data_IF_396185419721
#
_entry.id   IF_396185419721
#
_cell.length_a   1.000
_cell.length_b   1.000
_cell.length_c   1.000
_cell.angle_alpha   90.00
_cell.angle_beta   90.00
_cell.angle_gamma   90.00
#
_symmetry.space_group_name_H-M   'P 1'
#
loop_
_entity.id
_entity.type
_entity.pdbx_description
1 polymer ?
#
# COMPACT_ATOMS: atom_id res chain seq x y z
N UNK A 1 -40.83 36.95 20.55
CA UNK A 1 -39.39 36.49 20.55
C UNK A 1 -38.88 36.57 19.23
N UNK A 2 -37.26 37.06 19.22
CA UNK A 2 -36.55 37.21 17.98
C UNK A 2 -36.51 35.64 17.46
N UNK A 3 -36.48 35.36 16.32
CA UNK A 3 -36.38 34.20 15.61
C UNK A 3 -34.36 33.53 15.93
N UNK A 4 -34.09 34.53 16.27
CA UNK A 4 -32.69 34.83 16.74
C UNK A 4 -32.17 33.46 17.71
N UNK A 5 -33.13 33.48 19.13
CA UNK A 5 -33.38 32.44 20.03
C UNK A 5 -33.10 31.42 19.98
N UNK A 6 -34.47 30.95 19.24
CA UNK A 6 -34.53 29.46 18.47
C UNK A 6 -33.42 28.78 18.18
N UNK A 7 -32.74 29.81 16.79
CA UNK A 7 -31.60 29.14 16.02
C UNK A 7 -30.52 29.30 17.24
N UNK A 8 -30.16 29.80 18.11
CA UNK A 8 -29.73 29.66 18.85
C UNK A 8 -29.60 28.42 20.50
N UNK A 9 -30.96 28.15 20.61
CA UNK A 9 -31.43 27.31 21.56
C UNK A 9 -31.23 25.98 20.40
N UNK A 10 -31.46 25.49 19.39
CA UNK A 10 -31.39 24.38 18.72
C UNK A 10 -30.07 24.39 18.31
N UNK A 11 -29.24 24.82 18.19
CA UNK A 11 -27.51 25.17 18.23
C UNK A 11 -27.12 24.42 19.45
N UNK A 12 -27.36 24.68 20.29
CA UNK A 12 -26.99 24.63 21.77
C UNK A 12 -27.14 23.05 21.95
N UNK A 13 -28.34 22.49 21.56
CA UNK A 13 -28.99 21.29 21.81
C UNK A 13 -28.38 19.88 21.18
N UNK A 14 -28.40 20.63 19.69
CA UNK A 14 -27.54 19.87 19.03
C UNK A 14 -26.02 19.25 19.29
N UNK A 15 -25.74 20.61 19.91
CA UNK A 15 -23.94 20.25 20.23
C UNK A 15 -24.23 19.68 21.74
N UNK A 16 -25.05 19.72 22.47
CA UNK A 16 -25.09 18.66 23.56
C UNK A 16 -25.43 17.18 23.78
N UNK A 17 -26.57 16.92 22.62
CA UNK A 17 -26.69 15.59 22.01
C UNK A 17 -25.85 14.92 21.81
N UNK A 18 -24.50 15.45 20.61
CA UNK A 18 -23.47 14.98 20.18
C UNK A 18 -22.52 14.56 21.38
N UNK A 19 -22.41 15.87 22.73
CA UNK A 19 -22.06 15.18 23.91
C UNK A 19 -22.11 14.43 24.33
N UNK A 20 -23.79 14.39 24.92
CA UNK A 20 -24.01 13.10 25.41
C UNK A 20 -23.23 11.80 24.37
N UNK A 21 -24.11 11.86 23.60
CA UNK A 21 -23.82 10.96 22.59
C UNK A 21 -21.89 10.03 22.63
N UNK A 22 -21.10 10.73 22.85
CA UNK A 22 -19.60 11.07 23.20
C UNK A 22 -19.56 10.57 24.23
N UNK A 23 -20.17 11.03 25.36
CA UNK A 23 -19.75 10.91 26.61
C UNK A 23 -20.00 9.24 26.83
N UNK A 24 -21.33 9.09 26.45
CA UNK A 24 -21.81 7.50 26.71
C UNK A 24 -20.72 6.50 25.65
N UNK A 25 -20.37 6.92 24.49
CA UNK A 25 -19.74 5.80 24.03
C UNK A 25 -18.15 5.90 24.51
N UNK A 26 -17.75 6.72 25.30
CA UNK A 26 -16.46 6.91 26.01
C UNK A 26 -16.65 5.93 27.34
N UNK A 27 -17.86 5.69 27.88
CA UNK A 27 -18.03 5.11 29.03
C UNK A 27 -18.35 3.43 28.53
N UNK A 28 -18.84 3.29 27.63
CA UNK A 28 -19.42 1.61 27.31
C UNK A 28 -17.65 1.27 26.81
N UNK A 29 -16.90 1.96 26.23
CA UNK A 29 -15.71 1.27 25.95
C UNK A 29 -14.85 1.48 27.14
N UNK A 30 -15.01 0.29 28.07
CA UNK A 30 -14.11 -0.47 29.12
C UNK A 30 -12.33 0.13 29.05
N UNK A 31 -12.52 1.81 29.17
CA UNK A 31 -11.24 2.10 28.88
C UNK A 31 -10.04 1.85 30.13
N UNK A 32 -8.75 1.27 30.67
CA UNK A 32 -7.81 1.01 31.12
C UNK A 32 -7.82 2.47 31.83
N UNK A 33 -7.71 2.62 33.13
CA UNK A 33 -7.27 3.74 34.22
C UNK A 33 -6.31 4.25 33.51
N UNK A 34 -6.54 5.42 32.55
CA UNK A 34 -4.94 6.50 32.31
C UNK A 34 -4.85 6.99 33.16
N UNK A 35 -3.40 6.63 33.44
CA UNK A 35 -2.64 7.38 34.95
C UNK A 35 -2.77 9.09 35.01
N UNK A 36 -3.53 9.88 33.77
CA UNK A 36 -3.45 11.01 34.10
C UNK A 36 -4.64 11.46 34.06
N UNK A 37 -5.30 11.78 35.50
CA UNK A 37 -6.83 12.48 35.48
C UNK A 37 -6.99 13.66 35.15
N UNK A 38 -7.09 13.68 33.73
CA UNK A 38 -6.98 15.74 33.48
C UNK A 38 -7.97 16.13 34.59
N UNK A 39 -7.64 17.15 34.34
CA UNK A 39 -7.81 18.60 35.41
C UNK A 39 -9.66 18.98 35.24
N UNK A 40 -10.64 19.51 36.24
CA UNK A 40 -11.29 19.64 35.82
C UNK A 40 -12.13 21.24 34.95
N UNK A 41 -10.48 21.85 34.97
CA UNK A 41 -10.22 22.62 33.92
C UNK A 41 -10.13 22.74 32.53
N UNK A 42 -9.31 21.84 32.41
CA UNK A 42 -8.75 20.95 30.94
C UNK A 42 -9.86 20.28 30.32
N UNK A 43 -11.08 19.64 31.31
CA UNK A 43 -12.50 19.08 30.73
C UNK A 43 -13.39 20.26 30.64
N UNK A 44 -13.73 21.52 31.46
CA UNK A 44 -14.29 22.12 30.87
C UNK A 44 -14.00 22.88 29.89
N UNK A 45 -12.10 23.08 29.29
CA UNK A 45 -11.98 23.93 28.30
C UNK A 45 -12.65 23.08 26.92
N UNK A 46 -12.22 21.60 26.58
CA UNK A 46 -12.66 20.80 25.95
C UNK A 46 -14.18 20.77 25.50
N UNK A 47 -15.11 20.87 26.85
CA UNK A 47 -16.30 20.69 26.39
C UNK A 47 -16.61 22.72 25.73
N UNK A 48 -16.16 23.54 26.22
CA UNK A 48 -16.36 24.73 25.47
C UNK A 48 -16.24 24.67 23.58
N UNK A 49 -14.58 23.98 23.87
CA UNK A 49 -14.25 23.83 22.60
C UNK A 49 -15.55 22.91 21.73
N UNK A 50 -15.41 22.14 21.86
CA UNK A 50 -16.93 20.87 21.07
C UNK A 50 -17.83 22.18 20.60
N UNK A 51 -18.50 22.42 21.79
CA UNK A 51 -20.02 23.44 21.31
C UNK A 51 -19.52 24.23 20.51
N UNK A 52 -18.37 25.25 20.92
CA UNK A 52 -18.04 26.29 19.23
C UNK A 52 -17.90 25.80 18.25
N UNK A 53 -17.08 24.48 18.22
CA UNK A 53 -16.33 23.77 16.78
C UNK A 53 -16.67 22.76 15.94
N UNK A 54 -18.30 22.26 16.48
CA UNK A 54 -18.90 21.17 16.21
C UNK A 54 -19.66 20.97 14.76
N UNK A 55 -19.57 22.08 14.30
CA UNK A 55 -20.37 22.21 12.97
C UNK A 55 -19.01 22.14 12.12
N UNK A 56 -17.64 22.42 12.54
CA UNK A 56 -16.42 22.43 11.59
C UNK A 56 -16.29 21.13 11.70
N UNK A 57 -16.44 20.49 12.89
CA UNK A 57 -16.46 18.58 12.95
C UNK A 57 -17.19 18.08 12.00
N UNK A 58 -18.51 18.37 11.67
CA UNK A 58 -19.49 18.23 11.27
C UNK A 58 -18.97 18.19 9.80
N UNK A 59 -18.80 19.69 9.06
CA UNK A 59 -18.07 19.95 7.81
C UNK A 59 -17.07 18.82 6.85
N UNK A 60 -16.33 18.55 8.25
CA UNK A 60 -15.04 17.90 7.70
C UNK A 60 -15.79 16.06 7.43
N UNK A 61 -16.52 16.06 8.14
CA UNK A 61 -17.36 14.64 8.20
C UNK A 61 -17.80 14.57 7.64
N UNK A 62 -18.52 15.53 6.79
CA UNK A 62 -19.27 15.43 5.60
C UNK A 62 -18.45 15.90 4.11
N UNK A 63 -17.48 16.01 4.81
CA UNK A 63 -16.36 16.71 3.84
C UNK A 63 -15.76 15.36 2.76
N UNK A 64 -15.29 14.68 3.95
CA UNK A 64 -14.69 12.79 4.02
C UNK A 64 -15.66 12.27 3.67
N UNK A 65 -16.41 11.89 3.81
CA UNK A 65 -17.87 10.95 3.61
C UNK A 65 -18.55 11.17 2.08
N UNK A 66 -18.62 12.36 2.09
CA UNK A 66 -19.56 13.14 0.49
C UNK A 66 -18.58 13.27 -0.27
N UNK A 67 -17.64 14.06 -0.30
CA UNK A 67 -16.66 14.93 -1.30
C UNK A 67 -15.31 13.59 -1.69
N UNK A 68 -14.79 13.62 -0.23
CA UNK A 68 -13.72 12.52 -0.37
C UNK A 68 -13.99 11.22 -1.03
N UNK A 69 -14.22 10.85 -2.26
CA UNK A 69 -14.48 9.32 -2.68
C UNK A 69 -12.76 9.47 -3.09
N UNK A 70 -13.00 7.72 -1.90
CA UNK A 70 -11.48 7.42 -1.45
C UNK A 70 -11.39 6.83 -3.11
N UNK A 71 -10.32 6.63 -3.58
CA UNK A 71 -9.70 6.34 -5.22
C UNK A 71 -9.88 5.06 -4.57
N UNK A 72 -10.66 4.65 -5.95
CA UNK A 72 -11.20 3.00 -6.18
C UNK A 72 -9.61 1.99 -5.66
N UNK A 73 -9.68 1.22 -4.71
CA UNK A 73 -8.56 0.16 -4.22
C UNK A 73 -8.18 -0.14 -5.44
N UNK A 74 -6.08 0.21 -5.51
CA UNK A 74 -5.37 -0.08 -6.83
C UNK A 74 -5.47 -1.61 -6.94
N UNK A 75 -6.50 -2.09 -8.28
CA UNK A 75 -6.17 -3.55 -8.39
C UNK A 75 -4.95 -4.05 -9.01
N UNK A 76 -4.26 -4.91 -7.83
CA UNK A 76 -3.06 -5.45 -7.83
C UNK A 76 -3.07 -6.64 -9.50
N UNK A 77 -1.92 -6.06 -9.94
CA UNK A 77 -1.72 -7.39 -11.14
C UNK A 77 -1.18 -8.33 -10.42
N UNK A 78 -1.36 -9.96 -10.61
CA UNK A 78 -0.55 -11.01 -9.94
C UNK A 78 0.67 -10.94 -10.27
N UNK A 79 0.90 -10.58 -11.85
CA UNK A 79 2.40 -10.24 -11.86
C UNK A 79 2.14 -8.93 -12.21
N UNK A 80 4.16 -8.85 -12.17
CA UNK A 80 4.68 -7.36 -12.28
C UNK A 80 4.91 -7.40 -14.27
N UNK A 81 5.43 -8.75 -14.23
CA UNK A 81 5.55 -8.61 -16.49
C UNK A 81 4.46 -8.61 -16.77
N UNK A 82 4.23 -8.19 -17.83
CA UNK A 82 3.29 -8.13 -18.99
C UNK A 82 3.59 -8.93 -20.09
N UNK A 83 3.17 -9.09 -21.05
CA UNK A 83 3.53 -10.00 -22.17
C UNK A 83 4.13 -8.66 -23.02
N UNK A 84 3.62 -7.36 -22.94
CA UNK A 84 4.06 -6.39 -23.61
C UNK A 84 5.98 -5.70 -23.39
N UNK A 85 5.85 -6.32 -22.22
CA UNK A 85 7.23 -5.58 -21.33
C UNK A 85 8.58 -7.09 -21.47
N UNK A 86 7.55 -7.81 -22.37
CA UNK A 86 8.60 -8.96 -22.81
C UNK A 86 9.71 -8.93 -23.81
N UNK A 87 11.01 -8.59 -23.46
CA UNK A 87 11.97 -8.07 -24.48
C UNK A 87 12.63 -9.59 -25.32
N UNK A 88 13.27 -9.88 -24.76
CA UNK A 88 13.62 -11.29 -25.32
C UNK A 88 13.48 -12.52 -24.95
N UNK A 89 13.56 -13.73 -25.30
CA UNK A 89 13.79 -14.92 -24.89
C UNK A 89 15.05 -15.51 -25.04
N UNK A 90 15.61 -16.45 -24.03
CA UNK A 90 16.64 -17.16 -23.76
C UNK A 90 16.58 -18.66 -23.10
N UNK A 91 16.96 -19.26 -23.11
CA UNK A 91 17.41 -20.44 -22.49
C UNK A 91 17.83 -20.32 -21.02
N UNK A 92 17.47 -21.75 -20.05
CA UNK A 92 18.34 -21.36 -18.96
C UNK A 92 19.40 -21.50 -18.69
N UNK A 93 20.20 -22.25 -19.97
CA UNK A 93 21.90 -22.35 -19.76
C UNK A 93 22.26 -20.69 -20.16
N UNK A 94 21.49 -19.78 -21.17
CA UNK A 94 22.37 -18.55 -21.80
C UNK A 94 21.63 -17.94 -20.67
N UNK A 95 21.35 -17.62 -20.03
CA UNK A 95 21.25 -17.08 -18.51
C UNK A 95 21.88 -16.99 -17.86
N UNK A 96 22.11 -18.41 -17.12
CA UNK A 96 23.01 -18.56 -16.12
C UNK A 96 24.39 -18.37 -16.42
N UNK A 97 24.93 -18.46 -18.12
CA UNK A 97 26.11 -17.83 -18.56
C UNK A 97 26.35 -16.10 -17.94
N UNK A 98 25.09 -15.52 -18.43
CA UNK A 98 25.41 -13.67 -18.43
C UNK A 98 25.24 -13.46 -17.10
N UNK A 99 24.22 -14.21 -16.63
CA UNK A 99 24.55 -13.18 -14.81
C UNK A 99 25.20 -14.70 -13.34
N UNK A 100 26.51 -15.35 -14.20
CA UNK A 100 27.23 -15.71 -13.89
C UNK A 100 28.69 -14.85 -13.77
N UNK A 101 28.64 -14.10 -12.39
CA UNK A 101 30.23 -13.40 -12.43
C UNK A 101 31.07 -14.07 -12.00
N UNK A 102 32.20 -13.98 -13.00
CA UNK A 102 33.46 -14.97 -12.30
C UNK A 102 34.53 -13.66 -11.43
N UNK A 103 34.69 -14.05 -10.24
CA UNK A 103 35.63 -12.96 -9.76
C UNK A 103 37.17 -13.61 -9.56
N UNK A 104 37.99 -12.66 -10.67
CA UNK A 104 39.24 -13.19 -10.84
C UNK A 104 40.02 -13.46 -10.16
N UNK A 105 39.38 -13.35 -8.44
CA UNK A 105 40.31 -13.56 -6.93
C UNK A 105 39.41 -15.29 -6.54
N UNK A 106 38.68 -15.33 -7.16
CA UNK A 106 37.51 -16.45 -6.45
C UNK A 106 37.58 -16.62 -5.01
N UNK A 107 37.16 -15.29 -4.98
CA UNK A 107 36.70 -14.91 -3.02
C UNK A 107 35.42 -15.32 -2.90
N UNK A 108 34.33 -15.56 -4.13
CA UNK A 108 32.75 -15.55 -4.40
C UNK A 108 32.64 -17.00 -5.39
N UNK A 109 32.28 -17.80 -5.02
CA UNK A 109 31.67 -18.64 -6.10
C UNK A 109 31.19 -18.33 -7.24
N UNK A 110 31.39 -18.96 -8.38
CA UNK A 110 30.92 -18.58 -9.79
C UNK A 110 29.62 -19.02 -9.88
N UNK A 111 28.75 -18.39 -8.72
CA UNK A 111 26.74 -19.27 -9.00
C UNK A 111 25.92 -18.20 -9.99
N UNK A 112 25.40 -18.33 -10.36
CA UNK A 112 24.40 -17.06 -11.25
C UNK A 112 23.64 -16.47 -10.19
N UNK A 113 23.10 -15.16 -10.39
CA UNK A 113 22.90 -14.13 -9.53
C UNK A 113 23.33 -14.23 -7.75
N UNK A 114 24.52 -14.49 -7.76
CA UNK A 114 25.18 -14.44 -6.53
C UNK A 114 24.58 -15.27 -5.55
N UNK A 115 23.45 -14.43 -4.43
CA UNK A 115 22.83 -14.25 -3.32
C UNK A 115 21.17 -14.95 -3.37
N UNK A 116 20.62 -14.58 -4.88
CA UNK A 116 19.69 -14.88 -5.39
C UNK A 116 19.50 -16.54 -6.25
N UNK A 117 20.76 -16.79 -6.02
CA UNK A 117 20.67 -18.21 -6.73
C UNK A 117 19.73 -19.24 -6.28
N UNK A 118 19.79 -19.37 -4.94
CA UNK A 118 18.70 -20.28 -4.41
C UNK A 118 17.18 -19.65 -4.66
N UNK A 119 16.83 -18.56 -4.98
CA UNK A 119 15.54 -18.23 -5.39
C UNK A 119 15.51 -18.43 -7.19
N UNK A 120 16.52 -18.37 -7.64
CA UNK A 120 16.79 -18.70 -9.18
C UNK A 120 16.32 -20.05 -9.43
N UNK A 121 17.49 -21.13 -8.35
CA UNK A 121 17.06 -22.37 -8.57
C UNK A 121 15.48 -22.81 -8.31
N UNK A 122 14.75 -21.94 -7.33
CA UNK A 122 13.23 -22.05 -6.78
C UNK A 122 12.31 -21.72 -8.32
N UNK A 123 12.78 -21.37 -8.95
CA UNK A 123 12.03 -20.26 -10.17
C UNK A 123 12.45 -21.42 -11.39
N UNK A 124 13.27 -21.88 -11.57
CA UNK A 124 13.84 -23.19 -12.51
C UNK A 124 13.04 -24.13 -12.29
N UNK A 125 12.58 -24.58 -10.81
CA UNK A 125 11.87 -25.92 -10.94
C UNK A 125 9.94 -25.85 -11.30
N UNK A 126 9.83 -24.45 -11.50
CA UNK A 126 8.43 -24.44 -12.16
C UNK A 126 8.38 -24.32 -13.61
N UNK A 127 9.29 -24.41 -14.38
CA UNK A 127 9.64 -24.58 -15.48
C UNK A 127 9.30 -26.05 -16.08
N UNK A 128 8.36 -26.38 -17.16
CA UNK A 128 7.93 -26.98 -17.77
C UNK A 128 8.99 -27.19 -19.38
N UNK A 129 8.51 -28.28 -19.87
CA UNK A 129 9.31 -28.58 -21.21
C UNK A 129 8.46 -27.28 -22.66
N UNK A 130 7.83 -27.28 -22.26
CA UNK A 130 6.82 -26.15 -23.15
C UNK A 130 6.89 -25.02 -22.79
N UNK A 131 7.54 -24.42 -21.57
CA UNK A 131 7.28 -22.92 -21.09
C UNK A 131 8.57 -22.41 -21.62
N UNK A 132 8.10 -21.20 -22.24
CA UNK A 132 9.20 -19.94 -22.76
C UNK A 132 9.83 -18.96 -21.63
N UNK A 133 11.17 -18.96 -21.12
CA UNK A 133 11.69 -18.00 -20.78
C UNK A 133 11.91 -16.53 -21.26
N UNK A 134 11.53 -15.81 -20.63
CA UNK A 134 11.18 -14.33 -21.06
C UNK A 134 11.74 -13.36 -20.61
N UNK A 135 13.38 -12.41 -20.67
CA UNK A 135 13.36 -11.50 -20.17
C UNK A 135 12.67 -9.95 -19.92
N UNK A 136 12.04 -9.54 -19.28
CA UNK A 136 11.23 -8.43 -19.20
C UNK A 136 12.02 -6.94 -17.95
N UNK A 137 11.71 -5.92 -18.74
CA UNK A 137 12.17 -4.46 -18.43
C UNK A 137 10.97 -3.26 -18.00
N UNK A 138 10.92 -3.20 -17.07
CA UNK A 138 9.52 -2.47 -16.88
C UNK A 138 10.06 -1.24 -16.02
N UNK A 139 9.36 -0.10 -16.40
CA UNK A 139 9.74 1.53 -15.39
C UNK A 139 8.46 1.53 -14.94
N UNK A 140 8.54 0.83 -13.41
CA UNK A 140 7.23 1.30 -12.18
C UNK A 140 6.95 2.14 -11.87
N UNK A 141 7.75 3.36 -12.39
CA UNK A 141 7.41 4.82 -12.32
C UNK A 141 6.21 5.08 -13.27
N UNK A 142 6.02 4.69 -14.08
CA UNK A 142 5.48 4.98 -15.51
C UNK A 142 4.20 3.84 -15.59
N UNK A 143 4.59 2.67 -14.97
CA UNK A 143 3.28 1.63 -14.80
C UNK A 143 1.81 1.64 -13.73
N UNK A 144 0.45 2.09 -14.48
CA UNK A 144 -0.26 2.45 -13.77
C UNK A 144 -0.57 1.16 -13.00
N UNK A 145 -0.37 -0.19 -12.37
CA UNK A 145 -0.99 -0.79 -11.81
C UNK A 145 -0.05 -1.62 -10.79
N UNK A 146 1.09 -0.95 -10.80
CA UNK A 146 2.15 -1.13 -9.97
C UNK A 146 2.14 0.47 -8.61
N UNK A 147 0.88 -0.03 -8.19
CA UNK A 147 1.42 1.59 -7.16
C UNK A 147 1.97 1.16 -6.38
N UNK A 148 2.41 0.23 -5.75
CA UNK A 148 3.55 -0.61 -4.58
C UNK A 148 4.74 -0.60 -5.17
N UNK A 149 4.84 -0.31 -6.10
CA UNK A 149 5.98 -0.69 -6.57
C UNK A 149 6.95 0.44 -7.23
N UNK A 150 5.99 1.75 -7.44
CA UNK A 150 6.88 2.89 -7.61
C UNK A 150 7.51 3.84 -6.93
N UNK A 151 7.97 3.03 -6.19
CA UNK A 151 9.11 2.87 -5.17
C UNK A 151 10.88 2.61 -5.94
N UNK A 152 10.53 1.56 -6.55
CA UNK A 152 11.56 1.24 -7.21
C UNK A 152 11.43 1.67 -9.04
N UNK A 153 12.84 2.57 -9.67
CA UNK A 153 12.99 2.88 -10.88
C UNK A 153 12.48 2.17 -11.73
N UNK A 154 13.56 0.94 -12.29
CA UNK A 154 13.40 0.01 -13.05
C UNK A 154 13.83 -1.49 -12.78
N UNK A 155 12.85 -1.91 -12.98
CA UNK A 155 12.77 -3.61 -12.43
C UNK A 155 12.86 -4.31 -13.43
N UNK A 156 13.67 -5.39 -13.79
CA UNK A 156 14.38 -6.27 -14.60
C UNK A 156 14.45 -7.52 -13.90
N UNK A 157 14.09 -8.49 -15.07
CA UNK A 157 13.97 -9.84 -14.24
C UNK A 157 13.51 -10.76 -15.21
N UNK A 158 12.91 -11.94 -15.14
CA UNK A 158 12.34 -13.13 -16.10
C UNK A 158 10.88 -13.51 -15.77
N UNK A 159 10.78 -14.10 -16.57
CA UNK A 159 9.13 -14.46 -16.41
C UNK A 159 8.84 -15.61 -17.23
N UNK A 160 8.34 -16.50 -16.50
CA UNK A 160 7.73 -17.71 -17.54
C UNK A 160 6.76 -17.84 -18.33
N UNK A 161 6.49 -18.14 -19.57
CA UNK A 161 5.34 -17.97 -20.41
C UNK A 161 4.66 -19.05 -20.73
N UNK A 162 3.71 -19.54 -20.61
CA UNK A 162 2.92 -20.97 -20.37
C UNK A 162 1.85 -20.60 -21.77
N UNK A 163 2.12 -21.18 -22.66
CA UNK A 163 -0.15 -20.30 -23.57
C UNK A 163 -0.16 -19.50 -23.31
N UNK A 164 0.89 -18.23 -24.03
CA UNK A 164 0.74 -16.71 -23.64
C UNK A 164 0.40 -16.01 -22.19
N UNK A 165 0.43 -16.72 -21.28
CA UNK A 165 0.28 -16.17 -20.10
C UNK A 165 1.41 -16.14 -19.17
N UNK A 166 1.74 -15.72 -18.33
CA UNK A 166 2.64 -15.28 -17.38
C UNK A 166 2.14 -15.97 -16.10
N UNK A 167 3.18 -17.12 -15.94
CA UNK A 167 3.77 -18.14 -14.95
C UNK A 167 4.02 -18.06 -13.38
N UNK A 168 4.75 -17.55 -13.88
CA UNK A 168 6.02 -17.16 -12.38
C UNK A 168 6.90 -15.82 -12.96
N UNK A 169 7.45 -15.22 -12.07
CA UNK A 169 8.63 -13.93 -12.48
C UNK A 169 9.38 -14.37 -11.61
N UNK A 170 10.68 -13.67 -11.60
CA UNK A 170 11.92 -13.68 -11.13
C UNK A 170 12.50 -12.35 -11.22
N UNK A 171 12.68 -11.27 -10.07
CA UNK A 171 13.41 -9.90 -10.49
C UNK A 171 14.40 -10.84 -10.14
N UNK A 172 15.72 -9.79 -10.92
CA UNK A 172 16.88 -9.74 -11.19
C UNK A 172 17.75 -8.62 -11.03
N UNK A 173 17.28 -7.19 -10.96
CA UNK A 173 17.46 -6.32 -10.61
C UNK A 173 16.32 -5.39 -10.38
N UNK A 174 16.62 -4.27 -9.35
CA UNK A 174 15.07 -3.39 -8.87
C UNK A 174 15.99 -1.97 -8.64
N UNK A 175 16.10 -1.20 -9.22
CA UNK A 175 16.37 0.72 -9.02
C UNK A 175 15.92 1.42 -8.00
#
# INVERSE_FOLDING_TARGET
>A
MSTFWYWLGAYVLTGLLLMCGAYCHTRLIKREPSVNAMSRWENTACFLAVLMLWPLMFSILVYEGVFSRRPPAPEYREWVATPASLTRQFTKESIEQLETYRDPFNAVPAAPFGHLHDAWLRFCQQLQEDDQLWAFRIDARQDEGLDYDKRYGIVEGYALLRDGKICAEFYARMD
#
